data_IF_102607830913
#
_entry.id   IF_102607830913
#
_cell.length_a   1.000
_cell.length_b   1.000
_cell.length_c   1.000
_cell.angle_alpha   90.00
_cell.angle_beta   90.00
_cell.angle_gamma   90.00
#
_symmetry.space_group_name_H-M   'P 1'
#
loop_
_entity.id
_entity.type
_entity.pdbx_description
1 polymer ?
#
# COMPACT_ATOMS: atom_id res chain seq x y z
N UNK A 1 18.99 -4.01 32.93
CA UNK A 1 20.24 -3.39 31.93
C UNK A 1 19.43 -2.11 30.72
N UNK A 2 19.80 -0.65 31.58
CA UNK A 2 19.33 0.30 30.35
C UNK A 2 20.11 0.06 29.70
N UNK A 3 20.01 0.41 28.16
CA UNK A 3 21.19 0.29 26.65
C UNK A 3 20.91 1.41 26.60
N UNK A 4 22.20 2.37 26.95
CA UNK A 4 21.97 3.77 26.38
C UNK A 4 22.19 4.22 24.80
N UNK A 5 21.03 4.59 24.36
CA UNK A 5 21.19 4.62 22.74
C UNK A 5 21.63 5.67 22.54
N UNK A 6 22.86 5.88 21.77
CA UNK A 6 23.23 6.87 21.64
C UNK A 6 23.11 7.28 19.87
N UNK A 7 22.60 8.57 19.50
CA UNK A 7 21.91 9.03 18.28
C UNK A 7 22.53 10.07 17.61
N UNK A 8 23.14 9.80 16.71
CA UNK A 8 23.85 10.88 16.33
C UNK A 8 23.66 11.68 14.40
N UNK A 9 23.55 13.01 14.06
CA UNK A 9 22.48 13.06 13.72
C UNK A 9 23.17 14.37 13.02
N UNK A 10 23.35 14.32 11.47
CA UNK A 10 24.23 15.15 10.49
C UNK A 10 23.59 16.58 10.31
N UNK A 11 22.81 17.32 10.85
CA UNK A 11 22.51 18.25 11.53
C UNK A 11 21.62 18.28 12.34
N UNK A 12 21.09 19.71 13.03
CA UNK A 12 20.16 19.68 14.25
C UNK A 12 19.05 20.09 14.00
N UNK A 13 17.97 19.37 14.24
CA UNK A 13 16.34 19.57 13.35
C UNK A 13 15.85 21.06 14.11
N UNK A 14 15.25 21.77 13.17
CA UNK A 14 14.84 22.87 13.18
C UNK A 14 13.42 23.47 12.89
N UNK A 15 13.25 23.95 13.81
CA UNK A 15 11.61 24.81 13.20
C UNK A 15 11.89 26.33 12.56
N UNK A 16 11.02 26.85 11.79
CA UNK A 16 11.15 28.11 11.10
C UNK A 16 10.06 28.60 10.82
N UNK A 17 9.45 29.82 11.06
CA UNK A 17 8.39 30.29 10.99
C UNK A 17 7.45 29.27 10.16
N UNK A 18 6.36 28.61 10.91
CA UNK A 18 5.85 27.15 10.24
C UNK A 18 6.35 26.00 9.98
N UNK A 19 7.68 25.75 9.86
CA UNK A 19 8.03 25.16 8.97
C UNK A 19 8.52 24.19 9.96
N UNK A 20 8.44 22.77 10.01
CA UNK A 20 9.41 21.91 10.76
C UNK A 20 10.04 20.69 9.93
N UNK A 21 11.55 21.24 10.72
CA UNK A 21 12.93 19.94 9.97
C UNK A 21 13.29 19.06 11.15
N UNK A 22 12.58 18.08 10.75
CA UNK A 22 13.34 16.96 11.51
C UNK A 22 14.94 16.31 10.86
N UNK A 23 15.84 15.88 11.61
CA UNK A 23 16.85 14.93 11.00
C UNK A 23 16.23 13.73 11.98
N UNK A 24 17.00 12.70 11.00
CA UNK A 24 17.10 11.21 11.11
C UNK A 24 18.74 10.99 11.65
N UNK A 25 18.25 9.72 12.95
CA UNK A 25 19.42 9.37 13.61
C UNK A 25 19.68 8.32 12.42
N UNK A 26 21.09 8.03 12.09
CA UNK A 26 21.80 7.04 11.59
C UNK A 26 22.88 7.12 11.12
N UNK A 27 24.16 7.53 11.74
CA UNK A 27 25.40 7.44 11.26
C UNK A 27 25.88 8.25 10.57
N UNK A 28 26.90 8.92 10.31
CA UNK A 28 28.00 9.74 9.67
C UNK A 28 27.98 10.05 8.49
N UNK A 29 26.70 9.36 7.63
CA UNK A 29 27.06 9.03 6.31
C UNK A 29 25.91 10.39 5.75
N UNK A 30 26.11 10.84 4.71
CA UNK A 30 25.54 11.90 4.70
C UNK A 30 24.17 11.60 4.01
N UNK A 31 23.75 10.09 3.53
CA UNK A 31 22.70 9.52 3.35
C UNK A 31 22.15 8.83 3.63
N UNK A 32 22.27 8.47 5.21
CA UNK A 32 21.80 7.40 5.59
C UNK A 32 20.36 6.24 5.04
N UNK A 33 20.77 5.38 4.95
CA UNK A 33 19.84 4.31 4.16
C UNK A 33 19.18 4.05 5.26
N UNK A 34 17.67 3.70 5.08
CA UNK A 34 17.43 2.89 6.29
C UNK A 34 16.54 1.52 6.25
N UNK A 35 17.18 1.05 4.98
CA UNK A 35 16.94 -0.38 4.15
C UNK A 35 17.71 -0.51 3.40
N UNK A 36 18.57 -1.73 3.25
CA UNK A 36 19.46 -2.36 2.41
C UNK A 36 19.11 -3.74 2.77
N UNK A 37 19.06 -4.04 1.01
CA UNK A 37 18.73 -5.63 1.21
C UNK A 37 18.35 -6.45 0.20
N UNK A 38 18.27 -7.84 -0.39
CA UNK A 38 17.73 -8.54 -1.39
C UNK A 38 16.14 -9.08 -0.39
N UNK A 39 15.14 -8.59 -1.41
CA UNK A 39 13.89 -9.35 -1.44
C UNK A 39 14.19 -11.36 -1.50
N UNK A 40 13.59 -11.85 -0.48
CA UNK A 40 13.37 -13.35 -0.65
C UNK A 40 12.37 -14.02 -1.94
N UNK A 41 11.48 -12.89 -2.35
CA UNK A 41 10.55 -13.83 -3.03
C UNK A 41 10.67 -12.29 -4.34
N UNK A 42 11.99 -12.50 -4.97
CA UNK A 42 11.63 -11.34 -6.05
C UNK A 42 10.94 -10.73 -7.01
N UNK A 43 10.36 -11.74 -7.93
CA UNK A 43 9.10 -11.95 -8.66
C UNK A 43 7.57 -11.39 -7.53
N UNK A 44 7.49 -11.62 -6.84
CA UNK A 44 6.36 -11.39 -6.07
C UNK A 44 6.57 -9.77 -5.58
N UNK A 45 7.76 -9.08 -4.68
CA UNK A 45 8.11 -8.64 -4.91
C UNK A 45 8.04 -7.28 -5.86
N UNK A 46 8.40 -7.48 -6.83
CA UNK A 46 8.64 -6.79 -8.52
C UNK A 46 6.85 -6.71 -8.72
N UNK A 47 5.96 -7.53 -8.68
CA UNK A 47 4.78 -7.50 -9.10
C UNK A 47 4.05 -6.92 -8.25
N UNK A 48 4.15 -6.87 -6.88
CA UNK A 48 3.69 -5.74 -5.66
C UNK A 48 3.82 -4.44 -5.87
N UNK A 49 5.33 -4.35 -5.65
CA UNK A 49 5.59 -2.78 -6.40
C UNK A 49 4.79 -2.13 -7.75
N UNK A 50 4.73 -2.84 -8.95
CA UNK A 50 4.48 -2.29 -10.05
C UNK A 50 2.62 -1.93 -9.66
N UNK A 51 2.21 -2.92 -9.01
CA UNK A 51 0.67 -3.04 -8.48
C UNK A 51 0.40 -1.67 -7.82
N UNK A 52 1.67 -1.57 -6.59
CA UNK A 52 1.43 -0.23 -6.26
C UNK A 52 1.56 1.12 -6.78
N UNK A 53 2.79 1.11 -7.50
CA UNK A 53 2.60 2.29 -8.78
C UNK A 53 1.68 2.31 -9.63
N UNK A 54 0.94 1.16 -9.91
CA UNK A 54 -0.12 0.97 -10.81
C UNK A 54 -1.71 1.99 -10.48
N UNK A 55 -1.89 1.53 -9.01
CA UNK A 55 -3.06 2.28 -8.33
C UNK A 55 -2.29 3.97 -8.59
N UNK A 56 -1.31 4.34 -8.10
CA UNK A 56 -0.93 5.47 -8.31
C UNK A 56 -1.05 6.04 -9.23
N UNK A 57 -1.12 4.92 -10.44
CA UNK A 57 -1.58 6.34 -11.68
C UNK A 57 -3.09 6.14 -11.94
N UNK A 58 -3.60 5.39 -11.31
CA UNK A 58 -5.13 5.00 -12.07
C UNK A 58 -5.95 6.14 -11.22
N UNK A 59 -7.22 6.14 -12.41
CA UNK A 59 -7.87 7.21 -11.15
C UNK A 59 -9.66 6.37 -11.78
N UNK A 60 -10.37 6.29 -10.69
CA UNK A 60 -11.52 5.47 -10.89
C UNK A 60 -12.69 6.65 -10.81
N UNK A 61 -12.73 8.03 -10.50
CA UNK A 61 -13.73 9.25 -10.46
C UNK A 61 -12.71 10.49 -10.84
N UNK A 62 -13.84 11.61 -11.86
CA UNK A 62 -12.95 13.05 -12.06
C UNK A 62 -11.90 12.63 -12.77
N UNK A 63 -11.21 13.60 -13.59
CA UNK A 63 -10.09 14.50 -13.87
C UNK A 63 -9.25 15.06 -12.65
N UNK A 64 -7.93 15.14 -12.23
CA UNK A 64 -7.38 15.65 -11.26
C UNK A 64 -6.01 15.69 -12.11
N UNK A 65 -5.49 17.28 -11.74
CA UNK A 65 -4.23 17.65 -12.70
C UNK A 65 -3.24 16.33 -12.15
N UNK A 66 -2.22 15.62 -13.62
CA UNK A 66 -1.17 14.71 -13.15
C UNK A 66 -0.31 15.45 -12.18
N UNK A 67 -0.28 15.15 -10.61
CA UNK A 67 0.49 15.31 -10.02
C UNK A 67 1.16 14.25 -10.09
N UNK A 68 2.64 13.93 -9.64
CA UNK A 68 3.36 12.65 -9.32
C UNK A 68 3.00 12.57 -8.43
N UNK A 69 2.14 10.76 -8.66
CA UNK A 69 1.24 10.36 -7.60
C UNK A 69 1.90 8.92 -7.62
N UNK A 70 3.13 8.79 -6.55
CA UNK A 70 4.11 7.48 -6.65
C UNK A 70 3.91 7.55 -5.33
N UNK A 71 4.81 5.91 -5.37
CA UNK A 71 4.69 5.14 -4.12
C UNK A 71 4.94 5.93 -2.82
N UNK A 72 4.88 6.13 -1.54
CA UNK A 72 5.45 6.16 -0.32
C UNK A 72 6.17 5.00 0.03
N UNK A 73 7.33 4.79 -0.01
CA UNK A 73 8.31 3.76 1.14
C UNK A 73 8.76 4.10 2.36
N UNK A 74 8.16 3.17 3.37
CA UNK A 74 8.82 3.36 5.00
C UNK A 74 8.97 2.16 5.26
N UNK A 75 10.59 1.89 5.56
CA UNK A 75 10.62 1.43 6.48
C UNK A 75 10.98 1.77 8.21
N UNK A 76 10.37 0.37 8.34
CA UNK A 76 10.15 0.45 9.90
C UNK A 76 10.78 -0.92 10.42
N UNK A 77 11.20 -1.25 11.67
CA UNK A 77 12.03 -2.30 12.53
C UNK A 77 11.55 -3.82 11.73
N UNK A 78 10.15 -3.79 11.49
CA UNK A 78 9.47 -4.92 11.60
C UNK A 78 8.52 -5.27 9.84
N UNK A 79 9.05 -4.42 9.06
CA UNK A 79 8.92 -4.45 7.65
C UNK A 79 9.44 -3.31 6.74
N UNK A 80 9.89 -3.41 5.43
CA UNK A 80 9.41 -2.68 4.33
C UNK A 80 8.71 -2.24 3.45
N UNK A 81 7.56 -1.01 3.96
CA UNK A 81 6.23 -0.63 3.31
C UNK A 81 6.48 -0.22 2.50
N UNK A 82 5.63 0.04 1.09
CA UNK A 82 5.22 0.90 -0.23
C UNK A 82 3.52 0.70 -0.08
N UNK A 83 3.28 1.86 -0.46
CA UNK A 83 2.02 2.49 -0.44
C UNK A 83 1.37 3.37 -1.22
N UNK A 84 0.39 3.31 -2.12
CA UNK A 84 -0.34 5.04 -2.96
C UNK A 84 -1.96 4.95 -2.36
N UNK A 85 -2.08 6.19 -3.11
CA UNK A 85 -3.47 6.20 -3.44
C UNK A 85 -3.67 5.81 -4.87
N UNK A 86 -4.83 5.76 -5.37
CA UNK A 86 -5.20 6.27 -6.65
C UNK A 86 -5.00 7.67 -6.48
N UNK A 87 -5.07 8.64 -7.61
CA UNK A 87 -5.49 9.89 -8.06
C UNK A 87 -6.92 10.82 -7.60
N UNK A 88 -7.95 9.84 -7.40
CA UNK A 88 -8.73 10.31 -6.82
C UNK A 88 -9.13 9.55 -5.02
N UNK A 89 -8.03 9.36 -4.56
CA UNK A 89 -8.06 9.07 -3.23
C UNK A 89 -9.03 7.93 -2.61
N UNK A 90 -9.67 7.43 -3.94
CA UNK A 90 -10.66 6.21 -3.91
C UNK A 90 -10.60 4.62 -3.34
N UNK A 91 -8.95 4.73 -3.81
CA UNK A 91 -8.37 3.44 -3.74
C UNK A 91 -7.03 3.73 -3.39
N UNK A 92 -6.89 2.42 -1.97
CA UNK A 92 -5.45 2.63 -1.15
C UNK A 92 -4.68 1.20 -1.90
N UNK A 93 -3.56 0.80 -1.94
CA UNK A 93 -2.71 -0.02 -2.18
C UNK A 93 -1.60 -0.13 -1.21
N UNK A 94 -1.29 -1.02 -0.69
CA UNK A 94 -0.13 -1.36 0.10
C UNK A 94 0.46 -2.82 0.27
N UNK A 95 2.04 -2.64 -0.25
CA UNK A 95 2.43 -3.80 -0.06
C UNK A 95 3.22 -3.97 1.16
N UNK A 96 3.50 -4.60 2.16
CA UNK A 96 4.50 -5.20 3.29
C UNK A 96 5.09 -6.23 3.01
N UNK A 97 6.52 -5.90 2.99
CA UNK A 97 7.77 -7.13 3.28
C UNK A 97 7.77 -7.00 4.83
N UNK A 98 7.63 -8.51 5.35
CA UNK A 98 7.85 -8.13 6.88
C UNK A 98 9.54 -9.16 6.59
N UNK A 99 10.04 -9.22 7.84
CA UNK A 99 11.57 -9.17 7.98
C UNK A 99 11.88 -11.01 7.15
N UNK A 100 10.75 -11.79 7.54
CA UNK A 100 11.11 -13.05 6.53
C UNK A 100 10.97 -12.95 4.69
N UNK A 101 10.51 -11.89 4.39
CA UNK A 101 10.61 -11.31 3.03
C UNK A 101 11.74 -10.76 2.37
N UNK A 102 12.93 -10.50 3.04
CA UNK A 102 14.51 -9.80 2.78
C UNK A 102 15.18 -10.36 3.62
N UNK A 103 16.37 -10.69 3.37
CA UNK A 103 18.14 -10.65 3.28
C UNK A 103 18.43 -9.20 3.21
N UNK A 104 19.07 -8.79 4.38
CA UNK A 104 19.40 -7.77 4.59
C UNK A 104 18.99 -7.08 6.04
N UNK A 105 19.35 -5.78 6.23
CA UNK A 105 18.95 -4.70 6.97
C UNK A 105 18.30 -4.01 6.95
N UNK A 106 16.92 -3.74 7.64
CA UNK A 106 16.14 -2.48 7.80
C UNK A 106 17.38 -1.98 9.48
N UNK A 107 18.24 -0.98 8.70
CA UNK A 107 19.06 -0.18 9.75
C UNK A 107 18.30 0.90 10.31
N UNK A 108 17.29 1.76 10.11
CA UNK A 108 16.84 2.72 10.95
C UNK A 108 15.54 2.61 10.41
N UNK A 109 14.24 3.80 11.01
CA UNK A 109 13.53 3.92 10.29
C UNK A 109 13.49 5.55 9.43
N UNK A 110 12.63 5.31 8.32
CA UNK A 110 12.43 6.47 7.62
C UNK A 110 11.24 6.39 6.76
N UNK A 111 11.28 7.32 6.07
CA UNK A 111 10.00 7.74 4.43
C UNK A 111 10.80 8.46 3.73
N UNK A 112 9.91 7.74 2.84
CA UNK A 112 10.52 8.31 1.28
C UNK A 112 9.52 8.54 0.72
N UNK A 113 9.48 9.20 -0.95
CA UNK A 113 8.24 8.94 -1.81
C UNK A 113 9.17 9.32 -3.05
N UNK A 114 8.89 8.80 -4.13
CA UNK A 114 9.65 7.95 -5.11
C UNK A 114 8.70 7.91 -6.57
N UNK A 115 9.18 8.69 -7.63
CA UNK A 115 8.63 8.26 -8.92
C UNK A 115 8.50 6.80 -9.48
N UNK A 116 7.67 5.83 -9.80
CA UNK A 116 8.24 4.43 -10.27
C UNK A 116 8.28 4.78 -11.01
N UNK A 117 8.94 5.33 -12.46
CA UNK A 117 9.20 6.15 -13.83
C UNK A 117 8.83 4.78 -14.67
N UNK A 118 9.21 4.93 -15.93
CA UNK A 118 9.42 4.04 -17.32
C UNK A 118 10.07 3.42 -16.63
N UNK A 119 11.80 3.61 -16.45
CA UNK A 119 12.83 2.46 -16.87
C UNK A 119 12.68 1.79 -15.47
N UNK A 120 11.92 2.28 -14.18
CA UNK A 120 12.51 1.23 -13.06
C UNK A 120 10.96 0.11 -13.01
N UNK A 121 9.53 0.67 -13.88
CA UNK A 121 9.01 -0.30 -14.33
C UNK A 121 9.03 -1.50 -15.10
N UNK A 122 10.22 -0.89 -16.46
CA UNK A 122 10.27 -1.81 -16.82
C UNK A 122 11.75 -2.46 -16.21
N UNK A 123 12.67 -2.36 -15.78
CA UNK A 123 13.44 -2.76 -14.90
C UNK A 123 12.90 -4.22 -13.50
N UNK A 124 11.65 -3.39 -12.72
CA UNK A 124 10.79 -4.41 -12.03
C UNK A 124 9.80 -5.50 -13.38
N UNK A 125 9.42 -4.95 -14.41
CA UNK A 125 8.64 -5.95 -15.33
C UNK A 125 9.58 -7.43 -15.35
N UNK A 126 10.94 -7.45 -16.15
CA UNK A 126 12.03 -7.84 -16.26
C UNK A 126 12.44 -9.18 -15.07
N UNK A 127 11.87 -9.00 -13.52
CA UNK A 127 12.38 -9.74 -12.48
C UNK A 127 11.94 -11.04 -12.72
N UNK A 128 12.84 -11.96 -13.31
CA UNK A 128 12.04 -14.01 -12.97
C UNK A 128 12.19 -13.58 -11.62
N UNK A 129 11.92 -15.71 -11.42
CA UNK A 129 11.72 -15.91 -10.00
C UNK A 129 12.91 -16.32 -9.69
N UNK A 130 14.10 -16.41 -10.07
CA UNK A 130 15.74 -16.91 -9.51
C UNK A 130 16.41 -15.29 -9.90
N UNK A 131 15.83 -14.56 -10.46
CA UNK A 131 16.63 -13.00 -10.25
C UNK A 131 16.52 -12.59 -9.05
N UNK A 132 18.00 -11.99 -8.65
CA UNK A 132 18.30 -10.58 -7.39
C UNK A 132 17.45 -10.25 -7.72
N UNK A 133 16.95 -9.28 -6.28
CA UNK A 133 16.06 -7.94 -6.52
C UNK A 133 16.50 -7.44 -5.16
N UNK A 134 17.54 -6.20 -5.21
CA UNK A 134 18.12 -5.64 -4.05
C UNK A 134 17.66 -4.35 -4.19
N UNK A 135 16.72 -4.13 -3.11
CA UNK A 135 16.97 -2.59 -2.98
C UNK A 135 17.35 -1.81 -2.00
N UNK A 136 17.96 -0.42 -1.80
CA UNK A 136 18.11 0.40 -0.90
C UNK A 136 17.05 1.58 -1.03
N UNK A 137 16.89 1.96 0.30
CA UNK A 137 15.78 3.27 0.57
C UNK A 137 16.79 4.16 1.03
N UNK A 138 16.66 4.97 1.18
CA UNK A 138 17.19 6.22 1.61
C UNK A 138 16.32 7.44 1.45
N UNK A 139 16.31 8.40 2.69
CA UNK A 139 15.75 9.94 2.76
C UNK A 139 15.65 10.64 1.47
N UNK A 140 16.20 10.55 0.19
CA UNK A 140 16.61 11.18 -1.18
C UNK A 140 16.33 10.16 -2.17
N UNK A 141 16.29 8.95 -1.83
CA UNK A 141 16.30 7.79 -3.24
C UNK A 141 15.25 6.29 -2.66
N UNK A 142 15.34 5.71 -3.78
CA UNK A 142 14.87 4.37 -3.44
C UNK A 142 15.81 4.09 -4.62
N UNK A 143 16.95 2.90 -4.76
CA UNK A 143 17.77 2.08 -6.01
C UNK A 143 17.21 0.86 -5.62
N UNK A 144 16.93 0.30 -7.32
CA UNK A 144 16.95 -0.62 -7.46
C UNK A 144 17.50 -1.67 -8.16
N UNK A 145 17.72 -2.86 -7.96
CA UNK A 145 19.49 -3.37 -8.55
C UNK A 145 18.96 -4.89 -9.13
N UNK A 146 18.50 -4.97 -10.02
CA UNK A 146 18.63 -6.14 -10.96
C UNK A 146 19.75 -6.52 -11.84
N UNK A 147 19.34 -8.01 -12.56
CA UNK A 147 21.05 -8.20 -12.79
C UNK A 147 21.11 -7.59 -14.62
N UNK A 148 20.54 -6.19 -14.90
CA UNK A 148 20.56 -6.01 -15.88
C UNK A 148 20.91 -4.15 -15.70
N UNK A 149 21.32 -3.73 -13.66
CA UNK A 149 22.09 -2.78 -12.71
C UNK A 149 21.20 -2.00 -12.60
N UNK A 150 21.41 -1.15 -11.53
CA UNK A 150 20.96 -0.62 -10.59
C UNK A 150 20.27 0.72 -11.59
N UNK A 151 18.98 0.90 -11.02
CA UNK A 151 18.02 2.02 -11.71
C UNK A 151 17.74 3.06 -9.79
N UNK A 152 17.58 4.73 -10.02
CA UNK A 152 18.24 5.09 -9.17
C UNK A 152 16.57 6.30 -9.11
N UNK A 153 15.68 6.34 -8.43
CA UNK A 153 14.50 7.15 -7.89
C UNK A 153 14.67 7.82 -7.30
N UNK A 154 14.58 9.09 -7.55
CA UNK A 154 14.93 10.58 -6.35
C UNK A 154 13.32 10.61 -5.80
N UNK A 155 13.71 11.12 -4.84
CA UNK A 155 12.65 11.88 -3.66
C UNK A 155 11.81 12.89 -4.60
N UNK A 156 10.30 12.77 -4.79
CA UNK A 156 9.14 13.62 -5.44
C UNK A 156 8.55 14.40 -4.18
N UNK A 157 7.91 15.42 -4.49
CA UNK A 157 6.80 15.91 -3.74
C UNK A 157 5.53 14.97 -3.66
N UNK A 158 5.37 15.07 -2.44
CA UNK A 158 3.99 13.92 -1.78
C UNK A 158 2.62 15.36 -1.76
N UNK A 159 1.57 14.79 -2.71
CA UNK A 159 0.55 15.83 -2.38
C UNK A 159 -0.17 15.84 -1.31
N UNK A 160 -0.77 16.94 -0.92
CA UNK A 160 -0.94 17.40 0.54
C UNK A 160 -2.32 16.47 0.94
N UNK A 161 -3.30 15.57 -0.26
CA UNK A 161 -4.39 15.29 -0.12
C UNK A 161 -3.78 14.01 0.27
N UNK A 162 -2.44 12.81 0.48
CA UNK A 162 -2.45 11.87 0.62
C UNK A 162 -1.93 11.73 1.96
N UNK A 163 -1.10 13.22 2.44
CA UNK A 163 -1.07 13.01 3.97
C UNK A 163 -2.42 13.00 4.77
N UNK A 164 -3.48 13.76 4.40
CA UNK A 164 -4.55 13.21 4.92
C UNK A 164 -5.39 11.76 4.86
N UNK A 165 -5.32 11.31 3.29
CA UNK A 165 -5.44 9.52 3.67
C UNK A 165 -4.37 9.10 4.25
N UNK A 166 -3.18 9.33 4.20
CA UNK A 166 -2.34 8.14 5.63
C UNK A 166 -2.85 8.49 6.74
N UNK A 167 -2.85 9.38 6.88
CA UNK A 167 -3.63 9.65 8.64
C UNK A 167 -5.23 8.63 8.69
N UNK A 168 -5.98 9.05 7.64
CA UNK A 168 -7.33 8.40 7.88
C UNK A 168 -6.78 6.62 7.35
N UNK A 169 -6.58 5.89 6.50
CA UNK A 169 -6.50 4.57 6.38
C UNK A 169 -5.79 3.90 7.07
N UNK A 170 -4.88 4.22 8.01
CA UNK A 170 -4.76 3.70 8.85
C UNK A 170 -5.15 3.18 10.05
N UNK A 171 -6.16 4.42 10.58
CA UNK A 171 -7.24 4.32 11.64
C UNK A 171 -8.33 3.19 10.94
N UNK A 172 -8.80 3.09 9.75
CA UNK A 172 -9.50 2.82 9.15
C UNK A 172 -9.35 1.34 8.54
N UNK A 173 -7.73 0.66 8.56
CA UNK A 173 -7.63 -0.54 8.29
C UNK A 173 -7.13 -0.91 10.17
N UNK A 174 -6.79 -0.73 10.84
CA UNK A 174 -7.26 -0.89 12.09
C UNK A 174 -8.22 -1.74 12.47
N UNK A 175 -9.40 -1.11 12.50
CA UNK A 175 -10.72 -1.50 12.86
C UNK A 175 -11.51 -2.58 11.59
N UNK A 176 -10.35 -2.85 10.58
CA UNK A 176 -10.91 -4.13 9.27
C UNK A 176 -10.74 -5.12 10.59
N UNK A 177 -12.20 -6.34 9.94
CA UNK A 177 -11.85 -7.17 10.39
C UNK A 177 -12.13 -8.40 9.28
N UNK A 178 -10.81 -9.38 9.42
CA UNK A 178 -10.60 -10.37 8.13
C UNK A 178 -12.25 -11.28 7.84
N UNK A 179 -12.85 -10.94 6.76
CA UNK A 179 -14.14 -11.48 6.17
C UNK A 179 -13.73 -13.09 5.54
N UNK A 180 -12.77 -12.93 5.04
CA UNK A 180 -12.66 -14.10 4.01
C UNK A 180 -10.77 -14.46 3.52
N UNK A 181 -10.62 -15.65 3.49
CA UNK A 181 -9.39 -15.69 2.87
C UNK A 181 -9.31 -16.90 1.66
N UNK A 182 -9.32 -16.49 0.32
CA UNK A 182 -9.03 -17.37 -0.65
C UNK A 182 -8.09 -17.37 -1.75
N UNK A 183 -7.73 -18.49 -2.47
CA UNK A 183 -7.06 -18.35 -3.39
C UNK A 183 -6.63 -17.78 -4.48
N UNK A 184 -5.52 -17.47 -4.97
CA UNK A 184 -5.57 -16.37 -5.76
C UNK A 184 -6.26 -16.64 -7.16
N UNK A 185 -6.07 -17.92 -7.43
CA UNK A 185 -7.13 -18.26 -8.32
C UNK A 185 -8.18 -18.02 -8.53
N UNK A 186 -9.14 -18.08 -7.66
CA UNK A 186 -10.65 -17.96 -6.92
C UNK A 186 -11.01 -16.56 -6.63
N UNK A 187 -9.38 -15.53 -6.39
CA UNK A 187 -9.97 -14.21 -5.98
C UNK A 187 -9.53 -13.34 -7.38
N UNK A 188 -9.12 -13.94 -8.34
CA UNK A 188 -9.06 -13.62 -9.57
C UNK A 188 -10.61 -14.04 -10.24
N UNK A 189 -11.12 -15.14 -9.95
CA UNK A 189 -12.16 -15.42 -10.47
C UNK A 189 -13.41 -14.68 -10.48
N UNK A 190 -13.26 -14.24 -9.23
CA UNK A 190 -14.25 -13.72 -8.42
C UNK A 190 -13.99 -12.31 -8.79
N UNK A 191 -12.94 -11.78 -8.72
CA UNK A 191 -13.27 -10.40 -8.89
C UNK A 191 -13.58 -10.10 -10.82
N UNK A 192 -13.45 -10.93 -11.57
CA UNK A 192 -13.77 -10.99 -12.85
C UNK A 192 -15.55 -11.08 -13.47
N UNK A 193 -16.12 -11.51 -11.88
CA UNK A 193 -17.61 -11.79 -12.33
C UNK A 193 -18.01 -10.52 -11.31
N UNK A 194 -17.18 -9.67 -10.57
CA UNK A 194 -18.18 -8.34 -10.07
C UNK A 194 -18.40 -7.71 -11.59
N UNK A 195 -20.09 -6.91 -11.18
CA UNK A 195 -20.59 -6.13 -11.89
C UNK A 195 -19.25 -4.88 -12.72
N UNK A 196 -19.70 -4.49 -13.71
CA UNK A 196 -19.21 -3.68 -14.43
C UNK A 196 -19.33 -1.94 -13.56
N UNK A 197 -18.28 -0.96 -14.31
CA UNK A 197 -18.36 0.37 -13.73
C UNK A 197 -19.72 1.07 -13.77
N UNK A 198 -20.30 1.58 -12.64
CA UNK A 198 -21.73 2.00 -12.51
C UNK A 198 -22.81 1.30 -12.66
N UNK A 199 -22.54 0.33 -12.55
CA UNK A 199 -23.44 -0.75 -11.99
C UNK A 199 -24.41 -0.46 -10.77
N UNK A 200 -25.30 -0.19 -10.56
CA UNK A 200 -26.19 0.78 -8.86
C UNK A 200 -26.64 -0.62 -8.02
N UNK A 201 -26.52 -2.21 -8.62
CA UNK A 201 -26.97 -3.24 -7.49
C UNK A 201 -25.84 -2.95 -5.81
N UNK A 202 -26.38 -3.59 -5.11
CA UNK A 202 -26.35 -3.53 -4.17
C UNK A 202 -25.92 -5.48 -3.97
N UNK A 203 -24.60 -5.83 -4.19
CA UNK A 203 -24.47 -7.24 -3.91
C UNK A 203 -24.10 -7.50 -2.89
N UNK A 204 -23.83 -8.67 -2.46
CA UNK A 204 -22.90 -9.39 -1.21
C UNK A 204 -22.21 -10.65 -1.23
N UNK A 205 -21.05 -10.56 -1.35
CA UNK A 205 -19.84 -11.60 -0.96
C UNK A 205 -20.35 -12.12 -0.09
N UNK A 206 -20.65 -13.08 -0.39
CA UNK A 206 -21.12 -14.03 0.95
C UNK A 206 -19.69 -15.23 0.82
N UNK A 207 -19.01 -16.03 1.68
CA UNK A 207 -17.99 -17.34 1.71
C UNK A 207 -18.74 -18.42 1.42
N UNK A 208 -18.27 -18.99 0.33
CA UNK A 208 -18.76 -20.28 -0.42
C UNK A 208 -17.76 -21.44 -0.62
N UNK A 209 -17.62 -21.96 0.68
CA UNK A 209 -15.92 -22.95 0.66
C UNK A 209 -14.70 -21.90 0.19
N UNK A 210 -13.94 -22.48 -1.12
CA UNK A 210 -13.12 -21.65 -0.86
C UNK A 210 -12.99 -20.04 -1.51
N UNK A 211 -13.82 -20.05 -2.18
CA UNK A 211 -14.09 -19.15 -2.98
C UNK A 211 -15.64 -17.92 -2.16
N UNK A 212 -15.74 -16.52 -3.18
CA UNK A 212 -16.81 -15.79 -2.71
C UNK A 212 -17.86 -16.06 -3.60
N UNK A 213 -18.80 -15.96 -3.36
CA UNK A 213 -20.00 -15.68 -4.23
C UNK A 213 -20.64 -14.72 -4.01
N UNK A 214 -21.38 -14.14 -5.25
CA UNK A 214 -22.19 -12.63 -5.37
C UNK A 214 -23.78 -13.03 -5.17
N UNK A 215 -24.30 -12.70 -3.97
CA UNK A 215 -25.61 -12.61 -4.23
C UNK A 215 -25.92 -11.02 -4.25
N UNK A 216 -27.85 -11.35 -4.15
CA UNK A 216 -28.21 -10.15 -4.04
C UNK A 216 -29.23 -9.65 -2.64
N UNK A 217 -29.34 -10.73 -1.55
CA UNK A 217 -29.42 -10.94 -0.54
C UNK A 217 -28.19 -11.24 0.73
N UNK A 218 -28.50 -10.68 1.73
CA UNK A 218 -27.22 -10.52 2.88
C UNK A 218 -27.72 -12.20 3.55
N UNK A 219 -26.39 -13.09 3.53
CA UNK A 219 -26.05 -14.06 4.67
C UNK A 219 -24.96 -14.09 5.41
N UNK A 220 -25.34 -15.35 6.48
CA UNK A 220 -24.18 -14.85 7.10
C UNK A 220 -22.64 -14.93 6.65
N UNK A 221 -21.83 -13.89 7.30
CA UNK A 221 -20.43 -13.50 7.03
C UNK A 221 -20.63 -13.16 5.87
N UNK A 222 -21.66 -12.17 5.34
CA UNK A 222 -21.65 -11.41 4.29
C UNK A 222 -20.93 -10.15 4.35
N UNK A 223 -20.19 -9.86 3.02
CA UNK A 223 -19.70 -8.21 2.87
C UNK A 223 -20.51 -7.69 2.02
N UNK A 224 -20.76 -6.19 1.83
CA UNK A 224 -21.44 -5.94 1.25
C UNK A 224 -20.42 -5.22 -0.02
N UNK A 225 -21.21 -5.09 -1.22
CA UNK A 225 -20.73 -4.52 -2.68
C UNK A 225 -21.30 -3.62 -2.81
N UNK A 226 -21.19 -2.34 -2.32
CA UNK A 226 -21.73 -1.50 -3.36
C UNK A 226 -20.97 0.14 -3.44
N UNK A 227 -21.31 0.29 -4.63
CA UNK A 227 -20.65 1.39 -5.40
C UNK A 227 -20.90 2.60 -4.43
N UNK A 228 -20.55 3.96 -4.57
CA UNK A 228 -20.87 5.38 -3.59
C UNK A 228 -22.02 5.65 -3.35
N UNK A 229 -23.17 5.39 -4.52
CA UNK A 229 -24.51 5.41 -4.58
C UNK A 229 -25.21 4.46 -4.08
N UNK A 230 -24.52 3.26 -3.62
CA UNK A 230 -25.79 2.20 -2.51
C UNK A 230 -25.00 2.12 -1.49
N UNK A 231 -24.23 2.69 -0.81
CA UNK A 231 -23.67 2.33 0.74
C UNK A 231 -24.28 2.82 1.56
N UNK A 232 -25.92 3.64 1.49
CA UNK A 232 -26.21 4.12 2.35
C UNK A 232 -27.52 2.32 2.93
N UNK A 233 -27.61 1.69 1.51
CA UNK A 233 -28.24 0.37 1.72
C UNK A 233 -27.43 -0.60 2.28
N UNK A 234 -26.56 -0.34 2.58
CA UNK A 234 -25.40 -1.39 2.87
C UNK A 234 -25.29 -0.83 4.69
N UNK A 235 -25.27 0.26 5.14
CA UNK A 235 -24.97 0.72 6.70
C UNK A 235 -25.90 0.44 7.24
N UNK A 236 -27.30 0.16 6.91
CA UNK A 236 -28.61 -0.70 7.96
C UNK A 236 -28.22 -1.87 8.49
N UNK A 237 -27.25 -2.43 7.33
CA UNK A 237 -27.39 -4.02 7.55
C UNK A 237 -26.18 -4.38 8.38
N UNK A 238 -25.12 -3.90 8.21
CA UNK A 238 -23.53 -3.50 9.22
C UNK A 238 -24.18 -3.55 10.76
N UNK A 239 -24.58 -2.36 10.85
CA UNK A 239 -24.58 -2.00 12.21
C UNK A 239 -25.39 -2.80 13.49
N UNK A 240 -25.51 -4.01 13.08
CA UNK A 240 -25.70 -4.93 13.65
C UNK A 240 -24.40 -6.03 14.67
N UNK A 241 -23.60 -5.71 15.46
CA UNK A 241 -22.56 -6.92 15.83
C UNK A 241 -22.63 -8.25 16.06
N UNK A 242 -24.03 -9.17 14.93
CA UNK A 242 -24.88 -10.17 14.94
C UNK A 242 -24.54 -10.32 13.70
N UNK A 243 -25.13 -12.31 13.33
CA UNK A 243 -25.32 -11.91 11.83
C UNK A 243 -26.34 -11.37 11.06
N UNK A 244 -26.01 -10.81 9.98
CA UNK A 244 -26.09 -10.07 9.32
C UNK A 244 -28.09 -10.01 9.32
N UNK A 245 -29.04 -9.61 10.11
CA UNK A 245 -29.99 -9.30 10.27
C UNK A 245 -30.76 -8.50 9.47
N UNK A 246 -30.81 -8.49 8.28
CA UNK A 246 -31.32 -6.98 7.48
C UNK A 246 -33.15 -7.19 7.60
N UNK A 247 -33.55 -6.77 8.15
CA UNK A 247 -35.20 -6.93 8.27
C UNK A 247 -35.61 -5.41 6.77
N UNK A 248 -35.68 -5.96 6.15
CA UNK A 248 -35.88 -5.29 4.78
C UNK A 248 -37.44 -4.50 5.35
N UNK A 249 -37.44 -3.24 5.18
CA UNK A 249 -38.40 -2.37 5.22
C UNK A 249 -38.37 -1.94 3.31
N UNK A 250 -39.75 -2.66 2.59
CA UNK A 250 -40.25 -2.56 1.06
C UNK A 250 -40.24 -0.71 0.73
#
# INVERSE_FOLDING_TARGET
MNALQTYRYLRPSALRDGDLALQTSGGPSANPRFFTGFLTAPRAGAAGLLAVAEVARTRYHQPVNPASLDPVVTGSRDRLRFESFSGCCGVYARLDVSPAGFDGDVVEHGTTNVDVNAPLREALARVGGLDPLHLSVGPDDLTVSTLDGPVVERKVPLPARWLRGFAEVHVLAAEMARRAEIPATEAAAFLRRLPPAGDRSVLWAVPAGRSLRLTSRPGPGAVCLAGPAGWPRCAGCCASRGPCGCTGRR
#
